data_IF_410008296851
#
_entry.id   IF_410008296851
#
_cell.length_a   1.000
_cell.length_b   1.000
_cell.length_c   1.000
_cell.angle_alpha   90.00
_cell.angle_beta   90.00
_cell.angle_gamma   90.00
#
_symmetry.space_group_name_H-M   'P 1'
#
loop_
_entity.id
_entity.type
_entity.pdbx_description
1 polymer ?
#
# COMPACT_ATOMS: atom_id res chain seq x y z
N UNK A 1 -33.27 27.09 -4.10
CA UNK A 1 -31.65 27.31 -3.64
C UNK A 1 -31.28 25.23 -3.11
N UNK A 2 -31.85 24.71 -2.92
CA UNK A 2 -31.36 23.10 -2.19
C UNK A 2 -30.90 23.03 -4.17
N UNK A 3 -31.59 23.29 -4.90
CA UNK A 3 -31.44 22.47 -6.51
C UNK A 3 -29.75 22.61 -6.37
N UNK A 4 -29.47 24.35 -6.54
CA UNK A 4 -27.95 24.56 -6.85
C UNK A 4 -27.19 23.79 -5.83
N UNK A 5 -27.68 23.19 -4.79
CA UNK A 5 -26.45 23.02 -4.03
C UNK A 5 -26.36 21.39 -3.54
N UNK A 6 -27.53 21.04 -4.60
CA UNK A 6 -27.47 19.05 -4.89
C UNK A 6 -26.90 19.31 -6.44
N UNK A 7 -26.49 20.05 -7.42
CA UNK A 7 -26.34 20.15 -8.30
C UNK A 7 -24.51 20.20 -8.12
N UNK A 8 -24.26 21.02 -7.40
CA UNK A 8 -22.81 21.52 -6.66
C UNK A 8 -22.48 19.86 -6.26
N UNK A 9 -23.09 19.70 -5.37
CA UNK A 9 -22.88 17.86 -4.74
C UNK A 9 -22.33 16.66 -5.73
N UNK A 10 -23.05 16.62 -6.20
CA UNK A 10 -23.47 15.46 -7.42
C UNK A 10 -21.92 15.89 -8.32
N UNK A 11 -21.63 17.20 -8.52
CA UNK A 11 -20.77 17.45 -9.93
C UNK A 11 -19.34 16.91 -8.92
N UNK A 12 -19.61 17.27 -7.51
CA UNK A 12 -17.84 17.08 -6.63
C UNK A 12 -17.94 15.61 -6.59
N UNK A 13 -19.30 15.27 -6.34
CA UNK A 13 -18.73 13.68 -6.51
C UNK A 13 -18.77 12.98 -7.71
N UNK A 14 -19.39 13.64 -8.78
CA UNK A 14 -18.95 12.50 -10.27
C UNK A 14 -17.28 12.77 -10.55
N UNK A 15 -16.62 14.32 -9.99
CA UNK A 15 -15.21 14.43 -10.20
C UNK A 15 -14.01 13.20 -9.33
N UNK A 16 -14.31 13.02 -8.09
CA UNK A 16 -13.84 12.08 -6.95
C UNK A 16 -14.38 10.62 -7.43
N UNK A 17 -14.98 10.27 -8.15
CA UNK A 17 -15.05 9.03 -8.67
C UNK A 17 -14.25 8.55 -8.99
N UNK A 18 -13.35 8.86 -10.06
CA UNK A 18 -12.47 8.09 -10.65
C UNK A 18 -11.42 7.75 -9.12
N UNK A 19 -10.76 8.61 -8.45
CA UNK A 19 -9.95 8.35 -7.42
C UNK A 19 -10.46 7.27 -6.13
N UNK A 20 -11.78 7.82 -5.95
CA UNK A 20 -12.53 6.46 -5.28
C UNK A 20 -12.77 5.16 -5.65
N UNK A 21 -12.56 4.54 -7.00
CA UNK A 21 -12.00 3.30 -7.27
C UNK A 21 -10.87 2.72 -6.41
N UNK A 22 -9.67 3.52 -6.78
CA UNK A 22 -8.41 2.82 -6.19
C UNK A 22 -8.73 3.21 -4.16
N UNK A 23 -9.07 4.32 -4.01
CA UNK A 23 -9.37 4.32 -2.39
C UNK A 23 -10.44 3.02 -1.70
N UNK A 24 -11.35 2.85 -2.79
CA UNK A 24 -12.38 1.75 -2.43
C UNK A 24 -10.91 0.06 -1.96
N UNK A 25 -11.07 0.30 -3.28
CA UNK A 25 -9.40 -1.12 -3.58
C UNK A 25 -8.50 -1.07 -1.91
N UNK A 26 -8.02 0.24 -1.55
CA UNK A 26 -7.33 0.13 -0.48
C UNK A 26 -7.92 0.07 0.78
N UNK A 27 -9.05 0.35 1.04
CA UNK A 27 -10.27 0.91 2.46
C UNK A 27 -10.72 -0.42 1.82
N UNK A 28 -11.01 -1.68 1.33
CA UNK A 28 -11.77 -2.60 1.13
C UNK A 28 -10.99 -3.73 2.14
N UNK A 29 -9.67 -3.39 2.23
CA UNK A 29 -8.32 -4.53 3.62
C UNK A 29 -8.64 -3.62 4.73
N UNK A 30 -8.41 -4.50 5.50
CA UNK A 30 -8.19 -4.30 6.85
C UNK A 30 -6.99 -3.71 6.78
N UNK A 31 -6.14 -2.35 7.42
CA UNK A 31 -5.05 -1.87 7.80
C UNK A 31 -3.97 -2.77 7.86
N UNK A 32 -3.90 -3.70 8.49
CA UNK A 32 -2.79 -4.70 8.98
C UNK A 32 -2.49 -5.94 7.52
N UNK A 33 -4.11 -5.92 7.24
CA UNK A 33 -3.54 -6.87 5.21
C UNK A 33 -2.58 -5.83 4.60
N UNK A 34 -3.46 -4.92 4.54
CA UNK A 34 -2.77 -4.11 3.32
C UNK A 34 -1.22 -3.85 4.07
N UNK A 35 -0.92 -3.20 5.20
CA UNK A 35 0.40 -2.77 5.32
C UNK A 35 0.68 -4.28 4.70
N UNK A 36 0.91 -5.75 5.65
CA UNK A 36 1.55 -6.45 5.74
C UNK A 36 1.59 -6.92 3.86
N UNK A 37 0.55 -6.91 3.02
CA UNK A 37 1.10 -6.84 1.58
C UNK A 37 2.10 -6.81 1.10
N UNK A 38 2.10 -5.06 1.03
CA UNK A 38 3.05 -4.02 0.79
C UNK A 38 4.49 -3.92 1.62
N UNK A 39 4.70 -4.20 2.83
CA UNK A 39 5.62 -4.87 2.99
C UNK A 39 6.19 -6.14 2.65
N UNK A 40 5.39 -7.06 2.46
CA UNK A 40 6.31 -8.58 1.90
C UNK A 40 6.70 -8.02 0.51
N UNK A 41 5.99 -7.42 -0.08
CA UNK A 41 6.33 -6.97 -1.67
C UNK A 41 7.81 -6.28 -1.20
N UNK A 42 7.77 -4.51 -0.51
CA UNK A 42 8.80 -4.92 -0.19
C UNK A 42 10.50 -5.54 0.24
N UNK A 43 10.23 -6.20 1.48
CA UNK A 43 11.19 -6.78 2.01
C UNK A 43 11.35 -8.52 0.75
N UNK A 44 10.80 -8.76 0.07
CA UNK A 44 10.95 -9.68 -1.00
C UNK A 44 12.06 -8.96 -2.23
N UNK A 45 11.22 -7.59 -2.59
CA UNK A 45 12.10 -7.04 -3.22
C UNK A 45 13.92 -6.65 -3.24
N UNK A 46 14.00 -6.23 -1.37
CA UNK A 46 14.83 -5.83 -0.95
C UNK A 46 15.95 -7.12 -0.93
N UNK A 47 15.42 -8.58 -1.01
CA UNK A 47 16.20 -9.82 -0.55
C UNK A 47 16.79 -10.11 -2.47
N UNK A 48 15.43 -10.04 -3.26
CA UNK A 48 16.12 -10.06 -4.50
C UNK A 48 17.28 -8.87 -5.21
N UNK A 49 17.42 -7.94 -4.52
CA UNK A 49 18.63 -7.05 -4.85
C UNK A 49 20.12 -7.45 -4.64
N UNK A 50 19.68 -7.82 -2.89
CA UNK A 50 20.39 -8.20 -2.19
C UNK A 50 21.30 -9.42 -2.87
N UNK A 51 20.63 -10.30 -3.10
CA UNK A 51 20.76 -11.87 -3.77
C UNK A 51 22.01 -11.38 -5.27
N UNK A 52 20.91 -10.28 -6.17
CA UNK A 52 21.33 -9.89 -7.18
C UNK A 52 23.00 -9.35 -6.66
N UNK A 53 23.13 -8.93 -5.72
CA UNK A 53 24.70 -7.80 -5.67
C UNK A 53 25.74 -9.32 -4.89
N UNK A 54 25.28 -9.91 -4.62
CA UNK A 54 25.88 -11.62 -4.20
C UNK A 54 26.37 -11.98 -5.77
N UNK A 55 25.44 -12.24 -6.15
CA UNK A 55 25.40 -12.78 -7.64
C UNK A 55 26.62 -12.19 -8.77
N UNK A 56 26.66 -11.02 -8.41
CA UNK A 56 27.78 -9.81 -8.77
C UNK A 56 28.69 -10.38 -8.73
N UNK A 57 29.23 -10.56 -7.55
CA UNK A 57 30.27 -10.47 -6.78
C UNK A 57 31.13 -11.87 -7.17
N UNK A 58 30.23 -13.15 -7.10
CA UNK A 58 30.57 -14.37 -7.64
C UNK A 58 30.95 -14.41 -8.86
N UNK A 59 30.63 -13.44 -9.95
CA UNK A 59 30.74 -13.53 -11.18
C UNK A 59 32.10 -12.97 -11.80
N UNK A 60 32.46 -11.79 -10.95
CA UNK A 60 33.50 -10.71 -10.79
C UNK A 60 34.91 -11.99 -10.56
N UNK A 61 34.41 -12.99 -9.53
CA UNK A 61 35.77 -13.79 -9.21
C UNK A 61 36.17 -15.32 -10.17
N UNK A 62 34.56 -15.30 -10.70
CA UNK A 62 34.66 -16.31 -11.96
C UNK A 62 35.98 -15.66 -13.40
N UNK A 63 35.36 -14.37 -13.44
CA UNK A 63 36.33 -13.38 -14.35
C UNK A 63 37.47 -13.03 -14.06
N UNK A 64 37.66 -13.01 -12.68
CA UNK A 64 38.86 -12.41 -12.24
C UNK A 64 40.12 -14.16 -12.26
N UNK A 65 39.65 -15.12 -12.39
CA UNK A 65 40.08 -16.51 -11.86
C UNK A 65 40.56 -16.33 -10.70
N UNK A 66 39.82 -15.76 -9.64
CA UNK A 66 40.38 -15.75 -8.30
C UNK A 66 39.83 -17.69 -7.66
N UNK A 67 40.63 -17.64 -6.99
CA UNK A 67 40.50 -19.34 -6.35
C UNK A 67 39.48 -18.85 -5.43
N UNK A 68 38.42 -19.89 -5.51
CA UNK A 68 36.78 -19.99 -5.17
C UNK A 68 37.34 -21.10 -4.28
N UNK A 69 36.53 -20.70 -3.04
CA UNK A 69 36.37 -21.38 -1.50
C UNK A 69 36.16 -22.91 -1.86
N UNK A 70 36.71 -23.63 -1.85
CA UNK A 70 36.36 -25.21 -2.40
C UNK A 70 35.22 -25.77 -0.97
N UNK A 71 35.03 -25.22 -0.08
CA UNK A 71 33.89 -26.03 1.10
C UNK A 71 32.59 -24.58 1.06
N UNK A 72 31.84 -25.08 1.59
CA UNK A 72 30.51 -24.22 1.85
C UNK A 72 30.81 -23.14 3.18
N UNK A 73 31.60 -23.72 4.19
CA UNK A 73 31.97 -22.56 4.94
C UNK A 73 32.85 -21.32 4.68
N UNK A 74 34.13 -21.78 3.45
CA UNK A 74 34.35 -20.69 2.98
C UNK A 74 33.64 -19.49 1.85
N UNK A 75 33.19 -20.50 1.07
CA UNK A 75 31.65 -19.76 0.58
C UNK A 75 30.87 -19.00 1.19
N UNK A 76 30.38 -19.29 2.49
CA UNK A 76 29.38 -18.21 3.22
C UNK A 76 30.49 -17.05 3.78
N UNK A 77 31.32 -17.55 4.22
CA UNK A 77 32.55 -16.98 4.79
C UNK A 77 33.00 -15.35 3.88
N UNK A 78 32.82 -15.70 3.00
CA UNK A 78 33.77 -14.96 1.61
C UNK A 78 32.14 -14.38 1.19
N UNK A 79 31.57 -15.23 0.82
CA UNK A 79 29.99 -14.28 -0.18
C UNK A 79 29.02 -13.59 0.72
N UNK A 80 28.62 -14.51 1.65
CA UNK A 80 27.46 -13.83 2.32
C UNK A 80 28.02 -13.36 3.69
N UNK A 81 28.69 -13.73 4.56
CA UNK A 81 28.92 -13.22 5.90
C UNK A 81 29.29 -11.49 5.92
N UNK A 82 29.73 -11.24 4.32
CA UNK A 82 30.33 -9.40 4.51
C UNK A 82 28.87 -8.73 4.11
N UNK A 83 27.87 -9.60 3.90
CA UNK A 83 26.71 -8.62 3.40
C UNK A 83 25.54 -8.98 4.11
N UNK A 84 25.71 -9.89 5.51
CA UNK A 84 24.42 -10.25 6.04
C UNK A 84 23.76 -9.04 7.15
N UNK A 85 25.04 -8.14 7.71
CA UNK A 85 24.38 -6.79 8.48
C UNK A 85 24.06 -5.83 7.93
N UNK A 86 24.57 -5.73 6.71
CA UNK A 86 23.92 -4.76 5.68
C UNK A 86 22.69 -5.26 5.12
N UNK A 87 22.07 -6.25 4.64
CA UNK A 87 21.24 -7.25 4.68
C UNK A 87 20.23 -6.72 5.22
N UNK A 88 20.18 -7.55 6.98
CA UNK A 88 19.61 -7.20 8.00
C UNK A 88 19.03 -5.49 8.08
N UNK A 89 19.64 -4.78 8.09
CA UNK A 89 19.76 -2.80 8.24
C UNK A 89 19.23 -2.67 6.94
N UNK A 90 19.45 -3.16 6.14
CA UNK A 90 18.52 -2.85 4.77
C UNK A 90 17.24 -2.66 4.62
N UNK A 91 16.59 -4.04 5.11
CA UNK A 91 15.24 -5.21 5.53
C UNK A 91 14.47 -4.26 6.39
N UNK A 92 15.18 -3.90 7.45
CA UNK A 92 14.69 -2.57 8.62
C UNK A 92 13.90 -1.60 8.03
N UNK A 93 15.05 -1.13 7.78
CA UNK A 93 15.14 0.38 7.19
C UNK A 93 14.16 0.63 5.84
N UNK A 94 13.74 -0.10 5.09
CA UNK A 94 12.96 -0.22 4.30
C UNK A 94 11.63 -1.12 4.65
N UNK A 95 11.31 -1.78 5.36
CA UNK A 95 10.64 -2.35 6.06
C UNK A 95 9.66 -1.04 6.74
N UNK A 96 10.10 -0.47 8.18
CA UNK A 96 9.66 0.91 8.71
C UNK A 96 9.11 1.83 7.42
N UNK A 97 10.13 2.44 6.20
CA UNK A 97 9.72 3.77 5.52
C UNK A 97 8.43 3.25 4.48
N UNK A 98 8.70 1.53 4.31
CA UNK A 98 7.15 0.80 3.58
C UNK A 98 5.88 1.24 4.82
N UNK A 99 6.19 0.55 6.10
CA UNK A 99 5.21 0.66 6.88
C UNK A 99 4.33 2.10 7.14
N UNK A 100 5.05 2.90 7.02
CA UNK A 100 4.92 4.51 7.01
C UNK A 100 4.50 4.88 5.89
N UNK A 101 4.74 4.68 4.82
CA UNK A 101 4.46 5.33 3.30
C UNK A 101 2.79 4.55 3.32
N UNK A 102 3.06 3.59 3.33
CA UNK A 102 1.65 2.78 3.18
C UNK A 102 0.78 3.22 4.27
N UNK A 103 0.78 3.40 5.76
CA UNK A 103 0.25 3.38 6.03
C UNK A 103 -0.52 4.78 6.02
N UNK A 104 0.24 5.90 5.77
CA UNK A 104 -0.64 7.24 5.70
C UNK A 104 -0.82 7.27 4.41
N UNK A 105 -0.98 6.48 3.19
CA UNK A 105 -1.83 6.28 2.22
C UNK A 105 -3.26 5.74 2.38
N UNK A 106 -3.07 4.72 3.36
CA UNK A 106 -4.49 4.03 3.85
C UNK A 106 -5.42 4.73 4.46
N UNK A 107 -4.41 5.51 5.81
CA UNK A 107 -5.19 6.45 6.13
C UNK A 107 -5.82 7.74 5.73
N UNK A 108 -5.11 8.16 4.41
CA UNK A 108 -5.85 9.37 3.36
C UNK A 108 -7.27 8.72 2.53
N UNK A 109 -6.74 7.63 2.08
CA UNK A 109 -7.88 6.93 1.21
C UNK A 109 -9.36 6.64 2.70
N UNK A 110 -8.80 5.95 3.24
CA UNK A 110 -9.79 5.69 4.52
C UNK A 110 -10.79 7.01 4.58
N UNK A 111 -9.68 8.38 4.79
CA UNK A 111 -10.80 9.88 5.17
C UNK A 111 -11.28 10.19 3.51
N UNK A 112 -10.83 10.16 2.47
CA UNK A 112 -11.44 9.91 1.26
C UNK A 112 -12.74 9.56 1.46
N UNK A 113 -12.51 8.14 1.22
CA UNK A 113 -13.63 7.72 1.65
C UNK A 113 -14.89 7.62 2.67
N UNK A 114 -14.78 7.84 3.47
CA UNK A 114 -15.47 8.20 4.62
C UNK A 114 -16.27 9.74 3.92
N UNK A 115 -15.76 10.84 3.43
CA UNK A 115 -16.16 11.73 3.35
C UNK A 115 -16.83 11.95 1.92
N UNK A 116 -16.52 11.07 0.81
CA UNK A 116 -17.43 10.45 0.14
C UNK A 116 -18.74 10.08 0.28
N UNK A 117 -18.83 9.13 0.95
CA UNK A 117 -19.84 7.96 1.50
C UNK A 117 -21.03 8.96 2.61
N UNK A 118 -20.21 9.93 2.78
CA UNK A 118 -21.65 10.80 3.88
C UNK A 118 -21.76 12.32 2.33
N UNK A 119 -21.20 12.80 1.56
CA UNK A 119 -21.37 13.05 0.52
C UNK A 119 -22.95 12.87 -0.22
N UNK A 120 -22.48 11.26 -0.49
CA UNK A 120 -23.65 10.51 -1.17
C UNK A 120 -24.75 10.67 -0.24
N UNK A 121 -24.78 10.26 1.00
CA UNK A 121 -25.71 10.11 2.10
C UNK A 121 -26.33 11.68 1.92
N UNK A 122 -26.20 12.46 1.84
CA UNK A 122 -26.62 13.82 1.76
C UNK A 122 -27.53 14.09 0.87
N UNK A 123 -26.80 13.67 -0.59
CA UNK A 123 -27.11 13.62 -1.45
C UNK A 123 -28.94 12.63 -1.72
N UNK A 124 -28.38 11.64 -1.23
CA UNK A 124 -29.53 10.45 -0.95
C UNK A 124 -30.89 10.96 -0.02
N UNK A 125 -30.47 11.88 0.82
CA UNK A 125 -31.41 12.48 2.09
C UNK A 125 -32.20 13.84 1.16
N UNK A 126 -31.74 14.19 0.17
CA UNK A 126 -32.22 15.52 -0.56
C UNK A 126 -33.22 14.77 -1.23
N UNK A 127 -32.76 13.67 -2.16
CA UNK A 127 -33.54 13.28 -2.67
C UNK A 127 -35.25 12.08 -2.15
N UNK A 128 -34.64 12.11 -0.70
CA UNK A 128 -35.88 11.24 -0.01
C UNK A 128 -36.77 12.67 0.31
N UNK A 129 -36.13 13.84 0.48
CA UNK A 129 -37.21 14.97 1.20
C UNK A 129 -37.60 15.18 -0.04
N UNK A 130 -37.15 15.49 -1.01
CA UNK A 130 -37.76 15.97 -2.72
C UNK A 130 -38.93 15.04 -2.81
N UNK A 131 -38.63 13.69 -2.46
CA UNK A 131 -39.91 12.17 -2.75
C UNK A 131 -40.87 12.24 -1.59
N UNK A 132 -40.81 13.13 -0.61
CA UNK A 132 -42.01 13.23 0.52
C UNK A 132 -41.48 11.43 1.14
N UNK A 133 -40.71 11.15 0.98
CA UNK A 133 -40.27 9.76 2.02
C UNK A 133 -39.96 9.60 3.28
N UNK A 134 -40.54 9.18 4.39
CA UNK A 134 -40.28 9.79 5.31
C UNK A 134 -38.71 8.62 5.72
N UNK A 135 -38.01 8.98 6.95
CA UNK A 135 -36.92 8.59 7.50
C UNK A 135 -37.00 7.63 7.78
N UNK A 136 -37.09 6.52 7.25
CA UNK A 136 -36.65 4.90 7.82
C UNK A 136 -35.22 4.69 7.95
N UNK A 137 -34.50 5.51 8.68
CA UNK A 137 -33.27 5.15 9.03
C UNK A 137 -33.25 3.76 9.90
N UNK A 138 -32.86 2.57 9.02
CA UNK A 138 -32.36 1.62 9.25
C UNK A 138 -31.51 1.32 7.91
N UNK A 139 -30.21 0.77 8.29
CA UNK A 139 -29.51 -0.26 8.06
C UNK A 139 -27.85 -0.46 8.39
N UNK A 140 -28.04 -1.61 9.33
CA UNK A 140 -26.84 -2.41 9.59
C UNK A 140 -25.64 -2.43 8.69
N UNK A 141 -24.18 -2.29 10.10
CA UNK A 141 -23.18 -2.66 9.29
C UNK A 141 -22.83 -4.12 8.91
N UNK A 142 -22.56 -4.27 7.99
CA UNK A 142 -21.65 -5.49 7.59
C UNK A 142 -20.18 -5.43 7.23
#
# INVERSE_FOLDING_TARGET
>A
MLDKEKVILMTDIAIQEKHIIEDKKIASYYIEDYLFINNFKTITSTLVISFGMILIKILIYVEKEINFPDTISGLVEEFISPFTWKIIFFVIIYSLISTYIYGRRYQEAEKRMKLYIEKKHQVQNYNKAEKGEGNDGKFTII
#
